data_IF_821697757564
#
_entry.id   IF_821697757564
#
_cell.length_a   1.000
_cell.length_b   1.000
_cell.length_c   1.000
_cell.angle_alpha   90.00
_cell.angle_beta   90.00
_cell.angle_gamma   90.00
#
_symmetry.space_group_name_H-M   'P 1'
#
loop_
_entity.id
_entity.type
_entity.pdbx_description
1 polymer ?
#
# COMPACT_ATOMS: atom_id res chain seq x y z
N UNK A 1 12.85 -9.32 -5.82
CA UNK A 1 12.25 -9.63 -4.73
C UNK A 1 10.79 -8.96 -5.76
N UNK A 2 9.76 -9.98 -5.58
CA UNK A 2 8.39 -9.49 -6.47
C UNK A 2 7.80 -9.70 -5.64
N UNK A 3 6.76 -8.63 -5.80
CA UNK A 3 5.24 -8.65 -5.05
C UNK A 3 4.04 -8.73 -5.93
N UNK A 4 3.60 -10.08 -5.72
CA UNK A 4 1.90 -10.21 -6.63
C UNK A 4 1.24 -9.39 -5.91
N UNK A 5 0.32 -8.38 -6.33
CA UNK A 5 -0.71 -7.63 -5.68
C UNK A 5 -2.15 -8.65 -6.70
N UNK A 6 -2.85 -9.65 -6.37
CA UNK A 6 -4.01 -9.45 -6.86
C UNK A 6 -4.91 -9.07 -6.27
N UNK A 7 -5.77 -8.40 -7.57
CA UNK A 7 -6.95 -7.66 -7.27
C UNK A 7 -8.30 -8.47 -7.67
N UNK A 8 -9.36 -8.83 -6.60
CA UNK A 8 -10.31 -9.60 -6.85
C UNK A 8 -11.20 -8.77 -7.63
N UNK A 9 -10.84 -8.85 -9.95
CA UNK A 9 -11.78 -8.67 -10.11
C UNK A 9 -11.74 -9.27 -11.42
N UNK A 10 -12.45 -10.26 -12.31
CA UNK A 10 -12.56 -11.42 -13.01
C UNK A 10 -11.52 -10.77 -14.41
N UNK A 11 -10.72 -11.00 -14.80
CA UNK A 11 -9.87 -10.74 -16.20
C UNK A 11 -8.71 -9.91 -16.31
N UNK A 12 -7.07 -10.18 -16.70
CA UNK A 12 -5.95 -9.96 -16.48
C UNK A 12 -5.59 -9.43 -15.44
N UNK A 13 -4.66 -10.11 -14.67
CA UNK A 13 -3.81 -10.00 -13.60
C UNK A 13 -3.06 -8.78 -14.31
N UNK A 14 -2.80 -7.38 -14.05
CA UNK A 14 -2.20 -6.50 -14.69
C UNK A 14 -0.70 -6.25 -14.04
N UNK A 15 0.41 -6.70 -14.17
CA UNK A 15 1.57 -6.62 -13.16
C UNK A 15 2.11 -5.45 -13.39
N UNK A 16 2.24 -4.99 -12.28
CA UNK A 16 3.00 -3.64 -12.36
C UNK A 16 4.26 -3.80 -11.65
N UNK A 17 4.92 -3.07 -12.52
CA UNK A 17 6.34 -3.14 -12.50
C UNK A 17 7.13 -1.68 -11.43
N UNK A 18 7.77 -1.66 -10.79
CA UNK A 18 8.18 -0.68 -9.60
C UNK A 18 9.81 -0.43 -9.74
N UNK A 19 10.61 0.41 -10.02
CA UNK A 19 12.22 0.03 -10.01
C UNK A 19 12.37 0.62 -7.97
N UNK A 20 13.41 -0.11 -8.15
CA UNK A 20 14.18 0.37 -6.41
C UNK A 20 14.77 1.59 -6.94
N UNK A 21 14.76 2.52 -5.54
CA UNK A 21 15.12 3.70 -5.91
C UNK A 21 16.35 3.69 -5.36
N UNK A 22 17.72 3.38 -5.02
CA UNK A 22 18.91 2.69 -4.12
C UNK A 22 19.36 4.10 -3.55
N UNK A 23 19.51 5.30 -4.18
CA UNK A 23 19.62 6.73 -4.05
C UNK A 23 19.05 7.76 -2.82
N UNK A 24 18.12 7.15 -2.49
CA UNK A 24 17.09 8.26 -1.30
C UNK A 24 16.51 6.93 -0.91
N UNK A 25 16.63 5.85 0.31
CA UNK A 25 15.72 4.73 0.94
C UNK A 25 14.33 5.11 0.78
N UNK A 26 14.23 6.59 1.92
CA UNK A 26 13.24 6.80 2.20
C UNK A 26 12.13 7.30 0.93
N UNK A 27 12.39 7.39 0.15
CA UNK A 27 11.67 7.25 -1.51
C UNK A 27 11.78 6.15 -2.49
N UNK A 28 12.06 4.85 -2.00
CA UNK A 28 12.07 3.56 -2.42
C UNK A 28 10.98 2.92 -2.06
N UNK A 29 9.42 2.70 -2.90
CA UNK A 29 8.68 1.83 -3.01
C UNK A 29 9.21 0.44 -2.72
N UNK A 30 9.91 0.08 -3.13
CA UNK A 30 10.31 -1.74 -2.94
C UNK A 30 10.61 -1.70 -1.62
N UNK A 31 11.45 -1.41 -1.38
CA UNK A 31 11.93 -1.17 0.22
C UNK A 31 11.37 -0.51 1.22
N UNK A 32 10.06 0.14 1.09
CA UNK A 32 8.91 0.20 2.03
C UNK A 32 8.39 -0.53 1.68
N UNK A 33 7.54 -1.23 1.09
CA UNK A 33 7.08 -2.79 0.59
C UNK A 33 7.92 -4.07 1.33
N UNK A 34 8.89 -4.18 1.18
CA UNK A 34 9.68 -5.01 1.79
C UNK A 34 9.48 -5.04 3.34
N UNK A 35 9.84 -4.08 3.70
CA UNK A 35 9.42 -3.85 5.32
C UNK A 35 8.34 -3.98 6.00
N UNK A 36 7.58 -3.20 5.06
CA UNK A 36 6.15 -3.32 5.62
C UNK A 36 5.71 -4.62 5.33
N UNK A 37 5.60 -5.87 4.68
CA UNK A 37 5.76 -6.56 4.47
C UNK A 37 6.26 -7.79 6.01
N UNK A 38 7.76 -7.06 6.36
CA UNK A 38 7.95 -8.19 6.88
C UNK A 38 7.78 -8.06 8.58
N UNK A 39 7.15 -7.03 8.89
CA UNK A 39 6.07 -6.25 10.21
C UNK A 39 4.99 -7.28 10.52
N UNK A 40 4.10 -7.04 9.84
CA UNK A 40 2.84 -8.11 10.03
C UNK A 40 3.11 -9.08 9.57
N UNK A 41 4.10 -9.90 9.21
CA UNK A 41 4.15 -11.24 8.99
C UNK A 41 3.20 -12.41 9.95
N UNK A 42 3.58 -12.14 11.17
CA UNK A 42 3.37 -13.28 12.09
C UNK A 42 1.86 -12.93 12.10
N UNK A 43 0.89 -11.68 12.03
CA UNK A 43 -0.40 -11.76 12.03
C UNK A 43 -1.28 -11.62 10.61
N UNK A 44 -0.44 -12.39 9.26
CA UNK A 44 -1.18 -12.99 8.36
C UNK A 44 -1.67 -14.18 8.39
N UNK A 45 -3.36 -14.27 8.51
CA UNK A 45 -3.51 -16.07 8.30
C UNK A 45 -3.33 -15.95 6.75
N UNK A 46 -3.42 -15.26 6.02
CA UNK A 46 -3.45 -15.70 4.12
C UNK A 46 -2.18 -14.74 3.88
N UNK A 47 -1.07 -15.51 3.26
CA UNK A 47 -0.58 -15.32 2.27
C UNK A 47 -0.58 -14.18 0.99
N UNK A 48 -2.02 -14.88 0.26
CA UNK A 48 -2.28 -14.12 -0.98
C UNK A 48 -3.31 -13.32 -0.73
N UNK A 49 -3.51 -12.56 0.87
CA UNK A 49 -4.72 -11.74 0.92
C UNK A 49 -4.22 -9.94 0.52
N UNK A 50 -4.80 -9.37 0.97
CA UNK A 50 -4.59 -7.70 0.71
C UNK A 50 -3.20 -7.79 1.97
N UNK A 51 -2.23 -6.70 0.64
CA UNK A 51 -0.82 -6.30 1.59
C UNK A 51 -1.49 -5.34 3.13
N UNK A 52 -2.44 -4.54 2.50
CA UNK A 52 -2.58 -3.77 3.36
C UNK A 52 -3.65 -3.78 4.77
N UNK A 53 -3.37 -4.55 5.56
CA UNK A 53 -4.01 -4.74 7.00
C UNK A 53 -3.83 -3.92 8.34
N UNK A 54 -5.29 -3.82 8.70
CA UNK A 54 -5.52 -2.80 9.67
C UNK A 54 -4.66 -3.11 11.25
N UNK A 55 -4.20 -2.24 11.65
CA UNK A 55 -3.30 -2.46 13.18
C UNK A 55 -4.13 -2.77 13.82
N UNK A 56 -5.43 -2.59 14.55
CA UNK A 56 -6.32 -2.97 15.25
C UNK A 56 -6.26 -4.71 15.36
N UNK A 57 -6.53 -5.98 15.82
CA UNK A 57 -6.94 -6.82 16.09
C UNK A 57 -8.61 -6.65 15.74
N UNK A 58 -9.18 -7.46 14.51
CA UNK A 58 -8.68 -9.04 13.75
C UNK A 58 -7.87 -8.81 12.50
N UNK A 59 -7.18 -7.64 12.71
CA UNK A 59 -6.04 -7.53 11.37
C UNK A 59 -6.74 -7.93 10.03
N UNK A 60 -7.83 -7.32 10.12
CA UNK A 60 -8.34 -7.51 8.78
C UNK A 60 -8.01 -6.43 7.19
N UNK A 61 -8.43 -7.08 6.03
CA UNK A 61 -7.70 -6.04 4.84
C UNK A 61 -8.40 -4.41 4.92
N UNK A 62 -7.38 -3.50 4.90
CA UNK A 62 -8.06 -2.42 4.87
C UNK A 62 -9.01 -1.94 3.86
N UNK A 63 -9.92 -1.05 3.96
CA UNK A 63 -10.99 -1.19 2.85
C UNK A 63 -9.79 -0.13 2.21
N UNK A 64 -10.59 0.38 0.62
CA UNK A 64 -10.74 1.27 -0.34
C UNK A 64 -10.77 2.84 0.67
N UNK A 65 -11.55 2.83 0.82
CA UNK A 65 -12.31 4.58 1.94
C UNK A 65 -10.94 4.63 2.41
N UNK A 66 -10.58 3.37 3.58
CA UNK A 66 -9.78 3.92 4.61
C UNK A 66 -8.17 4.34 3.83
N UNK A 67 -7.77 3.68 2.60
CA UNK A 67 -6.83 4.20 2.21
C UNK A 67 -6.40 5.39 1.40
N UNK A 68 -7.78 5.56 0.77
CA UNK A 68 -8.09 7.01 0.18
C UNK A 68 -8.23 8.31 1.31
N UNK A 69 -8.61 8.15 2.35
CA UNK A 69 -8.08 8.88 3.44
C UNK A 69 -7.30 9.02 4.19
N UNK A 70 -6.54 8.01 4.08
CA UNK A 70 -5.04 8.08 4.68
C UNK A 70 -4.04 8.59 3.64
N UNK A 71 -4.49 8.30 2.22
CA UNK A 71 -3.84 9.42 1.20
C UNK A 71 -4.13 10.53 1.65
N UNK A 72 -5.00 11.12 1.40
CA UNK A 72 -5.79 12.71 1.75
C UNK A 72 -4.97 13.11 2.54
N UNK A 73 -5.16 12.30 4.39
CA UNK A 73 -4.84 12.68 4.80
C UNK A 73 -3.05 13.06 5.43
N UNK A 74 -2.15 11.98 4.46
CA UNK A 74 -0.86 12.49 4.22
C UNK A 74 -0.61 13.47 3.45
N UNK A 75 -1.32 13.88 2.34
CA UNK A 75 -1.44 14.67 1.83
C UNK A 75 -1.38 16.04 2.66
N UNK A 76 -2.29 16.36 3.53
CA UNK A 76 -2.30 17.29 3.80
C UNK A 76 -1.42 18.03 4.74
N UNK A 77 -1.25 16.76 5.56
CA UNK A 77 0.22 16.83 6.46
C UNK A 77 1.46 17.63 5.67
N UNK A 78 1.92 17.02 4.42
CA UNK A 78 2.58 17.22 3.62
C UNK A 78 2.76 18.84 3.15
N UNK A 79 1.56 19.53 3.29
CA UNK A 79 0.80 20.95 3.26
C UNK A 79 0.48 20.67 1.66
N UNK A 80 0.04 19.75 1.05
CA UNK A 80 -0.68 20.02 -0.11
C UNK A 80 -1.95 19.84 -0.05
N UNK A 81 -2.27 21.21 -0.91
CA UNK A 81 -4.03 21.27 -1.05
C UNK A 81 -4.64 20.71 -1.64
N UNK A 82 -5.46 20.00 -1.09
CA UNK A 82 -6.47 18.78 -1.70
C UNK A 82 -7.75 19.50 -2.35
N UNK A 83 -7.85 20.75 -2.45
CA UNK A 83 -9.05 21.30 -3.72
C UNK A 83 -8.45 21.24 -4.88
N UNK A 84 -6.82 21.70 -4.76
CA UNK A 84 -6.44 21.21 -6.23
C UNK A 84 -6.23 20.09 -6.34
N UNK A 85 -5.10 19.12 -5.82
CA UNK A 85 -4.79 18.18 -5.94
C UNK A 85 -5.62 16.91 -5.38
N UNK A 86 -6.10 15.88 -6.27
CA UNK A 86 -6.97 14.87 -5.85
C UNK A 86 -6.34 13.70 -5.64
N UNK A 87 -6.67 13.25 -4.66
CA UNK A 87 -5.97 11.69 -4.52
C UNK A 87 -6.42 11.11 -5.44
N UNK A 88 -5.82 10.66 -6.61
CA UNK A 88 -6.20 10.08 -8.11
C UNK A 88 -6.15 8.39 -7.47
N UNK A 89 -7.24 7.88 -7.91
CA UNK A 89 -7.54 6.13 -7.49
C UNK A 89 -7.51 5.54 -8.87
#
# INVERSE_FOLDING_TARGET
VYFLISRRTKCMSTSVDYPAFPHNNKLCVVKCLKVYGERPANHRSDPLGPLLIAIRKTFRPVSAATLARWVRWSMSEAGIDLSVYGAHS
#
